data_IF_026991940930
#
_entry.id   IF_026991940930
#
_cell.length_a   1.000
_cell.length_b   1.000
_cell.length_c   1.000
_cell.angle_alpha   90.00
_cell.angle_beta   90.00
_cell.angle_gamma   90.00
#
_symmetry.space_group_name_H-M   'P 1'
#
loop_
_entity.id
_entity.type
_entity.pdbx_description
1 polymer ?
#
# COMPACT_ATOMS: atom_id res chain seq x y z
N UNK A 1 -3.00 -10.44 37.23
CA UNK A 1 -2.02 -10.75 36.54
C UNK A 1 -2.51 -11.37 35.40
N UNK A 2 -2.57 -11.27 34.22
CA UNK A 2 -2.54 -11.86 33.24
C UNK A 2 -1.54 -12.36 32.19
N UNK A 3 -1.63 -13.91 31.86
CA UNK A 3 -0.60 -14.97 31.57
C UNK A 3 -0.86 -14.97 29.73
N UNK A 4 0.10 -14.74 29.05
CA UNK A 4 -0.37 -14.62 27.56
C UNK A 4 -0.07 -16.22 27.45
N UNK A 5 -1.23 -17.00 26.62
CA UNK A 5 -1.14 -18.75 26.16
C UNK A 5 -0.73 -18.79 25.15
N UNK A 6 -1.42 -17.67 24.20
CA UNK A 6 -1.06 -18.24 22.73
C UNK A 6 -0.60 -17.05 21.81
N UNK A 7 -0.35 -16.94 20.88
CA UNK A 7 0.61 -15.78 20.24
C UNK A 7 1.50 -15.05 20.75
N UNK A 8 2.05 -14.42 19.88
CA UNK A 8 2.92 -13.40 20.83
C UNK A 8 2.33 -12.00 21.16
N UNK A 9 2.72 -11.23 22.25
CA UNK A 9 2.51 -10.33 22.64
C UNK A 9 2.56 -8.74 21.74
N UNK A 10 1.81 -8.46 21.52
CA UNK A 10 1.41 -7.31 20.42
C UNK A 10 2.51 -6.00 20.83
N UNK A 11 3.17 -5.59 20.26
CA UNK A 11 4.22 -4.41 20.69
C UNK A 11 5.42 -4.67 21.76
N UNK A 12 5.35 -6.27 21.95
CA UNK A 12 6.56 -6.69 22.32
C UNK A 12 7.73 -6.27 21.30
N UNK A 13 9.20 -6.42 21.38
CA UNK A 13 10.09 -5.70 20.95
C UNK A 13 10.40 -6.97 19.60
N UNK A 14 10.25 -7.94 20.34
CA UNK A 14 10.50 -9.28 19.81
C UNK A 14 9.17 -9.82 18.88
N UNK A 15 8.38 -9.05 19.10
CA UNK A 15 7.02 -10.13 18.45
C UNK A 15 6.83 -10.10 16.75
N UNK A 16 7.44 -9.17 16.39
CA UNK A 16 7.19 -9.20 14.81
C UNK A 16 8.34 -9.84 14.36
N UNK A 17 9.53 -10.14 14.85
CA UNK A 17 10.40 -10.75 14.06
C UNK A 17 10.17 -12.35 14.59
N UNK A 18 9.28 -12.87 15.46
CA UNK A 18 8.72 -13.86 16.22
C UNK A 18 7.51 -14.18 14.71
N UNK A 19 7.11 -13.56 14.67
CA UNK A 19 5.89 -13.38 14.00
C UNK A 19 6.09 -13.89 12.32
N UNK A 20 7.06 -12.60 11.97
CA UNK A 20 8.21 -12.68 10.07
C UNK A 20 8.74 -14.35 10.67
N UNK A 21 9.34 -15.03 11.54
CA UNK A 21 10.16 -16.21 11.36
C UNK A 21 8.83 -17.67 11.19
N UNK A 22 8.25 -17.42 11.74
CA UNK A 22 6.69 -18.10 11.48
C UNK A 22 5.88 -18.17 10.28
N UNK A 23 5.44 -16.89 9.82
CA UNK A 23 4.85 -17.12 8.72
C UNK A 23 5.91 -17.23 7.05
N UNK A 24 7.57 -17.00 7.68
CA UNK A 24 8.36 -17.56 6.58
C UNK A 24 8.56 -19.29 6.56
N UNK A 25 8.50 -19.33 7.86
CA UNK A 25 8.59 -21.09 7.65
C UNK A 25 7.03 -21.83 6.76
N UNK A 26 5.89 -21.03 6.90
CA UNK A 26 5.17 -21.68 6.81
C UNK A 26 5.21 -21.42 5.14
N UNK A 27 5.58 -20.12 4.75
CA UNK A 27 5.74 -20.14 2.91
C UNK A 27 6.89 -20.89 2.56
N UNK A 28 8.11 -21.20 3.22
CA UNK A 28 8.77 -21.99 2.79
C UNK A 28 8.39 -23.46 2.90
N UNK A 29 7.70 -23.84 3.40
CA UNK A 29 7.30 -25.65 3.71
C UNK A 29 6.20 -25.81 2.51
N UNK A 30 4.81 -24.75 2.20
CA UNK A 30 4.01 -24.80 1.43
C UNK A 30 4.42 -24.69 0.03
N UNK A 31 5.17 -23.52 -0.50
CA UNK A 31 5.47 -22.86 -1.62
C UNK A 31 5.30 -24.07 -2.85
N UNK A 32 6.32 -25.02 -2.48
CA UNK A 32 6.49 -26.19 -3.80
C UNK A 32 5.33 -26.60 -4.15
N UNK A 33 4.40 -26.91 -3.16
CA UNK A 33 2.91 -27.27 -3.32
C UNK A 33 2.37 -26.38 -3.91
N UNK A 34 2.43 -24.88 -3.43
CA UNK A 34 1.49 -23.92 -4.02
C UNK A 34 1.62 -23.35 -5.62
N UNK A 35 2.95 -23.56 -6.14
CA UNK A 35 3.45 -23.44 -7.37
C UNK A 35 2.98 -24.29 -8.42
N UNK A 36 3.00 -25.80 -7.83
CA UNK A 36 2.53 -26.50 -8.94
C UNK A 36 1.00 -26.53 -8.85
N UNK A 37 0.37 -25.95 -7.64
CA UNK A 37 -0.89 -25.56 -7.77
C UNK A 37 -1.28 -24.51 -8.48
N UNK A 38 -0.60 -23.74 -9.11
CA UNK A 38 -0.96 -22.03 -9.99
C UNK A 38 -0.39 -21.06 -9.40
N UNK A 39 -0.19 -20.80 -8.30
CA UNK A 39 0.69 -19.62 -7.52
C UNK A 39 2.28 -19.16 -8.63
N UNK A 40 2.06 -18.20 -8.58
CA UNK A 40 3.59 -18.19 -9.93
C UNK A 40 4.21 -16.58 -8.96
N UNK A 41 4.02 -15.91 -8.30
CA UNK A 41 4.34 -14.87 -7.71
C UNK A 41 3.79 -15.05 -6.23
N UNK A 42 4.40 -14.94 -5.00
CA UNK A 42 4.30 -14.09 -3.62
C UNK A 42 5.03 -13.33 -3.33
N UNK A 43 4.71 -12.48 -2.95
CA UNK A 43 4.46 -10.95 -2.67
C UNK A 43 4.45 -10.88 -1.22
N UNK A 44 4.74 -11.00 0.25
CA UNK A 44 4.79 -10.46 1.71
C UNK A 44 5.18 -9.39 2.33
N UNK A 45 4.04 -8.47 2.88
CA UNK A 45 4.09 -7.68 3.96
C UNK A 45 3.68 -7.44 5.18
N UNK A 46 4.62 -7.80 5.95
CA UNK A 46 4.08 -8.17 7.18
C UNK A 46 2.95 -9.19 7.57
N UNK A 47 1.44 -8.45 7.67
CA UNK A 47 0.45 -9.85 7.90
C UNK A 47 -0.15 -9.71 6.50
N UNK A 48 -0.36 -9.18 5.51
CA UNK A 48 -0.67 -9.00 3.66
C UNK A 48 0.23 -9.66 3.32
N UNK A 49 -0.37 -10.39 2.33
CA UNK A 49 -0.05 -10.95 1.00
C UNK A 49 -0.42 -10.67 -0.34
N UNK A 50 0.45 -10.34 -1.46
CA UNK A 50 0.22 -10.38 -2.66
C UNK A 50 0.42 -11.21 -3.81
N UNK A 51 -0.67 -11.76 -4.55
CA UNK A 51 -0.20 -13.34 -5.41
C UNK A 51 -0.84 -13.00 -6.37
N UNK A 52 0.33 -13.92 -7.48
CA UNK A 52 -0.46 -13.88 -8.37
C UNK A 52 -0.48 -15.44 -8.73
N UNK A 53 -1.61 -15.77 -9.79
CA UNK A 53 -2.01 -16.96 -9.74
C UNK A 53 -2.59 -17.25 -11.27
N UNK A 54 -2.40 -18.11 -11.59
CA UNK A 54 -2.77 -18.43 -12.73
C UNK A 54 -4.57 -18.16 -13.05
N UNK A 55 -4.64 -18.32 -14.14
CA UNK A 55 -6.41 -18.03 -14.51
C UNK A 55 -7.65 -19.21 -13.83
N UNK A 56 -6.59 -20.40 -14.27
CA UNK A 56 -7.44 -22.04 -14.25
C UNK A 56 -6.95 -22.23 -12.79
N UNK A 57 -6.20 -22.03 -12.11
CA UNK A 57 -5.36 -22.37 -10.24
C UNK A 57 -7.02 -22.84 -9.86
N UNK A 58 -7.39 -23.34 -9.05
CA UNK A 58 -8.69 -22.86 -8.04
C UNK A 58 -8.02 -22.64 -7.18
N UNK A 59 -8.68 -21.41 -6.67
CA UNK A 59 -8.35 -20.76 -5.49
C UNK A 59 -8.35 -21.24 -3.91
N UNK A 60 -10.23 -21.80 -3.85
CA UNK A 60 -10.31 -21.92 -3.01
C UNK A 60 -9.52 -23.44 -2.20
N UNK A 61 -9.22 -24.18 -3.17
CA UNK A 61 -8.09 -25.14 -2.51
C UNK A 61 -6.92 -24.42 -1.90
N UNK A 62 -5.92 -23.39 -2.88
CA UNK A 62 -5.28 -22.66 -2.70
C UNK A 62 -5.30 -22.36 -1.23
N UNK A 63 -6.34 -21.56 -0.95
CA UNK A 63 -7.35 -21.32 0.01
C UNK A 63 -7.59 -21.69 1.38
N UNK A 64 -7.53 -23.45 0.93
CA UNK A 64 -7.80 -24.41 2.30
C UNK A 64 -6.13 -25.20 2.64
N UNK A 65 -5.47 -25.63 1.63
CA UNK A 65 -3.99 -26.06 2.18
C UNK A 65 -3.32 -24.66 3.05
N UNK A 66 -3.46 -23.41 2.98
CA UNK A 66 -3.11 -22.25 3.63
C UNK A 66 -3.74 -22.39 4.40
N UNK A 67 -4.87 -22.19 5.06
CA UNK A 67 -5.57 -22.58 6.31
C UNK A 67 -5.43 -24.00 6.96
N UNK A 68 -5.15 -25.06 6.69
CA UNK A 68 -5.07 -26.18 6.55
C UNK A 68 -3.23 -26.43 7.74
N UNK A 69 -2.59 -25.09 7.44
CA UNK A 69 -1.50 -25.24 7.96
C UNK A 69 -1.51 -25.16 9.99
N UNK A 70 -2.26 -24.42 9.82
CA UNK A 70 -1.84 -24.23 11.28
C UNK A 70 -3.21 -23.77 12.40
N UNK A 71 -4.14 -24.08 13.38
CA UNK A 71 -5.13 -23.90 13.65
C UNK A 71 -5.68 -22.23 13.85
N UNK A 72 -4.52 -21.81 14.65
CA UNK A 72 -4.37 -20.29 14.74
C UNK A 72 -4.06 -19.13 13.57
N UNK A 73 -3.68 -19.49 12.35
CA UNK A 73 -3.29 -18.35 11.41
C UNK A 73 -4.51 -19.15 10.60
N UNK A 74 -5.37 -17.52 10.04
CA UNK A 74 -6.71 -17.65 9.07
C UNK A 74 -6.39 -16.76 7.90
N UNK A 75 -5.98 -17.14 6.64
CA UNK A 75 -5.84 -16.42 5.27
C UNK A 75 -7.15 -15.98 4.88
N UNK A 76 -7.54 -14.81 4.80
CA UNK A 76 -8.73 -14.49 3.92
C UNK A 76 -8.38 -14.08 2.00
N UNK A 77 -8.84 -13.63 1.37
CA UNK A 77 -8.65 -13.34 0.40
C UNK A 77 -9.65 -12.47 -0.24
N UNK A 78 -8.73 -11.33 -0.99
CA UNK A 78 -9.99 -10.92 -2.13
C UNK A 78 -8.93 -11.17 -3.81
N UNK A 79 -10.38 -11.69 -4.77
CA UNK A 79 -9.92 -11.45 -5.89
C UNK A 79 -10.08 -10.08 -6.11
N UNK A 80 -9.26 -10.21 -7.90
CA UNK A 80 -9.28 -8.90 -8.76
C UNK A 80 -10.51 -8.87 -9.12
N UNK A 81 -11.11 -7.49 -9.06
CA UNK A 81 -12.49 -7.17 -9.53
C UNK A 81 -12.05 -6.31 -11.04
N UNK A 82 -12.57 -6.43 -12.14
CA UNK A 82 -12.49 -5.30 -12.95
C UNK A 82 -10.96 -4.69 -13.00
N UNK A 83 -10.11 -5.74 -12.97
CA UNK A 83 -8.96 -5.56 -13.78
C UNK A 83 -7.99 -4.74 -11.99
N UNK A 84 -8.72 -4.73 -10.72
CA UNK A 84 -8.43 -3.90 -10.00
C UNK A 84 -8.30 -4.40 -8.38
N UNK A 85 -6.64 -4.54 -7.99
CA UNK A 85 -6.85 -5.27 -6.62
C UNK A 85 -6.37 -4.49 -5.07
N UNK A 86 -6.94 -4.00 -4.39
CA UNK A 86 -6.29 -2.98 -3.35
C UNK A 86 -4.96 -3.87 -2.77
N UNK A 87 -4.20 -3.36 -2.44
CA UNK A 87 -3.09 -4.03 -1.59
C UNK A 87 -2.52 -3.05 -1.04
N UNK A 88 -2.17 -2.99 0.69
CA UNK A 88 -2.27 -1.68 1.73
C UNK A 88 -3.20 -0.57 1.05
N UNK A 89 -2.24 0.48 0.83
CA UNK A 89 -2.69 1.42 0.61
C UNK A 89 -2.91 1.99 -0.51
N UNK A 90 -2.70 1.11 -1.91
CA UNK A 90 -2.24 1.61 -3.41
C UNK A 90 -3.66 0.74 -3.97
N UNK A 91 -3.88 0.83 -5.12
CA UNK A 91 -5.16 0.40 -5.77
C UNK A 91 -4.03 -0.03 -7.15
N UNK A 92 -3.97 -1.22 -7.18
CA UNK A 92 -3.06 -1.61 -8.28
C UNK A 92 -3.85 -2.17 -9.48
N UNK A 93 -3.81 -1.81 -10.87
CA UNK A 93 -4.53 -1.41 -11.56
C UNK A 93 -3.78 -2.07 -13.32
N UNK A 94 -4.18 -3.62 -12.95
CA UNK A 94 -3.71 -4.29 -14.23
C UNK A 94 -4.66 -3.73 -15.89
N UNK A 95 -3.27 -3.31 -16.34
CA UNK A 95 -3.48 -2.44 -17.93
C UNK A 95 -2.90 -3.91 -19.02
N UNK A 96 -3.78 -4.90 -19.49
CA UNK A 96 -3.38 -5.78 -20.26
C UNK A 96 -3.15 -5.23 -21.58
N UNK A 97 -3.92 -3.78 -22.43
CA UNK A 97 -3.31 -3.54 -23.60
C UNK A 97 -1.93 -2.78 -23.37
N UNK A 98 -1.46 -2.32 -22.36
CA UNK A 98 0.23 -2.30 -22.36
C UNK A 98 0.90 -3.02 -21.35
N UNK A 99 0.22 -3.94 -21.40
CA UNK A 99 1.05 -4.93 -20.66
C UNK A 99 1.81 -5.04 -19.32
N UNK A 100 1.04 -4.05 -18.65
CA UNK A 100 1.59 -3.50 -17.37
C UNK A 100 0.89 -2.89 -16.62
N UNK A 101 1.36 -2.61 -14.92
CA UNK A 101 0.29 -2.35 -13.92
C UNK A 101 0.60 -0.77 -13.62
N UNK A 102 -0.52 -0.44 -13.41
CA UNK A 102 -0.34 1.00 -12.96
C UNK A 102 -1.29 0.82 -11.63
N UNK A 103 -1.18 1.74 -11.20
CA UNK A 103 -1.36 2.05 -9.17
C UNK A 103 -1.83 3.54 -9.34
N UNK A 104 -2.71 3.66 -8.54
CA UNK A 104 -3.24 4.95 -7.61
C UNK A 104 -3.87 4.79 -6.47
N UNK A 105 -3.92 5.64 -5.93
CA UNK A 105 -3.98 5.53 -4.21
C UNK A 105 -5.35 4.91 -4.02
N UNK A 106 -5.51 3.39 -3.06
CA UNK A 106 -6.77 3.10 -2.41
C UNK A 106 -7.20 4.18 -1.07
N UNK A 107 -8.11 4.18 -0.69
CA UNK A 107 -8.90 5.01 0.02
C UNK A 107 -9.56 3.70 0.94
N UNK A 108 -9.71 3.40 1.94
CA UNK A 108 -10.76 2.64 2.68
C UNK A 108 -12.14 3.12 2.91
N UNK A 109 -13.17 2.62 2.91
CA UNK A 109 -14.51 3.12 2.88
C UNK A 109 -14.84 4.02 4.33
N UNK A 110 -13.82 3.67 5.07
CA UNK A 110 -13.28 4.69 6.44
C UNK A 110 -12.85 5.67 6.47
N UNK A 111 -12.28 6.46 5.53
CA UNK A 111 -11.61 7.68 5.44
C UNK A 111 -12.59 8.69 5.13
N UNK A 112 -12.34 9.61 6.07
CA UNK A 112 -12.78 10.72 6.55
C UNK A 112 -12.79 12.14 6.00
N UNK A 113 -11.77 12.11 5.22
CA UNK A 113 -10.93 13.28 4.37
C UNK A 113 -10.72 14.32 5.31
N UNK A 114 -10.19 13.75 6.91
CA UNK A 114 -10.49 15.06 7.69
C UNK A 114 -8.49 14.93 7.75
N UNK A 115 -8.73 16.44 7.82
CA UNK A 115 -6.95 16.96 8.17
C UNK A 115 -7.53 17.70 9.54
N UNK A 116 -5.62 18.27 9.98
CA UNK A 116 -6.18 19.48 11.38
C UNK A 116 -7.05 20.18 10.66
N UNK A 117 -7.75 20.76 10.78
CA UNK A 117 -8.25 22.30 10.39
C UNK A 117 -7.42 23.67 10.10
N UNK A 118 -7.42 23.98 9.40
CA UNK A 118 -6.69 24.88 9.09
C UNK A 118 -6.92 26.36 10.63
N UNK A 119 -8.25 26.55 10.64
CA UNK A 119 -8.28 27.62 11.68
C UNK A 119 -8.28 26.76 13.15
N UNK A 120 -7.65 25.57 13.48
CA UNK A 120 -6.96 25.18 14.64
C UNK A 120 -5.69 25.66 15.21
N UNK A 121 -5.67 25.93 16.64
CA UNK A 121 -4.51 26.36 17.23
C UNK A 121 -3.37 25.97 17.26
N UNK A 122 -3.15 25.19 16.22
CA UNK A 122 -1.88 24.28 16.31
C UNK A 122 -0.92 25.00 14.96
N UNK A 123 0.45 24.74 15.56
CA UNK A 123 1.56 25.52 13.99
C UNK A 123 1.34 25.09 12.82
N UNK A 124 1.57 26.15 11.93
CA UNK A 124 1.23 26.40 10.52
C UNK A 124 2.14 25.06 10.01
N UNK A 125 3.88 24.59 10.52
CA UNK A 125 4.36 23.60 10.37
C UNK A 125 3.64 21.94 10.42
N UNK A 126 2.94 21.36 11.22
CA UNK A 126 1.88 20.64 11.36
C UNK A 126 0.60 20.03 10.37
N UNK A 127 0.07 21.41 10.12
CA UNK A 127 -1.00 21.28 9.11
C UNK A 127 0.39 21.66 7.49
N UNK A 128 1.07 22.10 7.41
CA UNK A 128 1.97 22.02 6.06
C UNK A 128 2.11 20.17 6.25
N UNK A 129 2.78 19.83 7.52
CA UNK A 129 3.08 18.34 7.53
C UNK A 129 2.09 17.37 6.77
N UNK A 130 0.79 17.72 7.35
CA UNK A 130 -0.59 17.06 6.74
C UNK A 130 -0.28 16.94 4.81
N UNK A 131 -0.12 17.77 4.83
CA UNK A 131 -0.50 18.69 3.33
C UNK A 131 0.36 17.53 2.68
N UNK A 132 1.75 18.26 2.59
CA UNK A 132 3.42 17.48 2.17
C UNK A 132 3.40 15.56 2.33
N UNK A 133 2.45 15.33 3.60
CA UNK A 133 2.44 13.61 3.36
C UNK A 133 1.57 13.13 2.40
N UNK A 134 0.53 13.92 2.03
CA UNK A 134 -0.78 13.05 1.10
C UNK A 134 -0.31 13.47 -0.37
N UNK A 135 0.29 14.94 -0.31
CA UNK A 135 1.07 14.80 -1.36
C UNK A 135 2.23 14.73 -2.04
N UNK A 136 3.39 14.06 -1.63
CA UNK A 136 4.24 12.67 -1.23
C UNK A 136 3.68 11.64 -1.55
N UNK A 137 2.37 11.28 -0.85
CA UNK A 137 2.31 9.92 -1.24
C UNK A 137 1.65 9.96 -2.77
N UNK A 138 1.05 10.89 -3.10
CA UNK A 138 0.63 10.96 -4.44
C UNK A 138 1.93 10.72 -5.35
N UNK A 139 2.63 11.69 -5.02
CA UNK A 139 4.16 11.40 -6.22
C UNK A 139 4.42 10.19 -6.22
N UNK A 140 4.54 9.92 -5.33
CA UNK A 140 5.14 8.11 -5.12
C UNK A 140 4.20 7.13 -5.67
N UNK A 141 2.85 7.27 -5.66
CA UNK A 141 2.29 5.88 -6.10
C UNK A 141 1.23 6.11 -6.98
N UNK A 142 0.78 7.32 -7.74
CA UNK A 142 0.79 7.00 -8.92
C UNK A 142 1.45 6.91 -10.14
N UNK A 143 1.13 6.07 -10.44
CA UNK A 143 2.18 6.00 -11.82
C UNK A 143 1.70 6.30 -13.17
N UNK A 144 0.43 7.35 -13.04
CA UNK A 144 0.49 8.07 -14.77
C UNK A 144 0.07 9.30 -14.10
N UNK A 145 0.24 10.46 -14.98
CA UNK A 145 -0.19 11.86 -15.14
C UNK A 145 -1.36 12.22 -14.48
N UNK A 146 -2.25 11.36 -15.12
CA UNK A 146 -3.87 11.20 -14.89
C UNK A 146 -4.40 10.87 -13.43
N UNK A 147 -3.48 9.94 -13.15
CA UNK A 147 -3.80 9.46 -11.71
C UNK A 147 -3.56 10.38 -11.00
N UNK A 148 -2.22 11.15 -10.99
CA UNK A 148 -1.69 12.06 -10.42
C UNK A 148 -2.04 13.40 -10.31
N UNK A 149 -2.83 14.49 -11.52
CA UNK A 149 -3.70 14.94 -11.61
C UNK A 149 -5.12 14.82 -10.29
N UNK A 150 -5.09 13.51 -10.62
CA UNK A 150 -6.86 13.61 -10.18
C UNK A 150 -7.11 13.14 -8.75
N UNK A 151 -5.77 12.48 -8.14
CA UNK A 151 -5.24 12.88 -6.76
C UNK A 151 -4.87 13.95 -6.25
N UNK A 152 -4.39 15.53 -7.01
CA UNK A 152 -4.02 16.46 -6.70
C UNK A 152 -5.30 17.15 -6.61
N UNK A 153 -6.27 17.09 -7.65
CA UNK A 153 -7.78 17.23 -7.44
C UNK A 153 -8.33 17.10 -6.14
N UNK A 154 -8.05 15.54 -5.82
CA UNK A 154 -9.09 15.10 -4.38
C UNK A 154 -8.34 15.88 -3.37
N UNK A 155 -6.93 15.92 -2.97
CA UNK A 155 -5.86 16.90 -2.36
C UNK A 155 -6.54 18.31 -1.81
N UNK A 156 -6.53 19.07 -3.33
CA UNK A 156 -7.15 20.29 -3.10
C UNK A 156 -8.53 20.54 -2.44
N UNK A 157 -9.32 19.26 -2.82
CA UNK A 157 -10.81 19.37 -2.36
C UNK A 157 -11.01 18.64 -0.86
N UNK A 158 -9.99 17.95 0.03
CA UNK A 158 -9.74 17.72 1.29
C UNK A 158 -9.15 18.91 2.24
N UNK A 159 -8.69 19.66 1.54
CA UNK A 159 -8.17 21.12 2.02
C UNK A 159 -8.75 22.15 2.27
N UNK A 160 -9.81 22.23 1.13
CA UNK A 160 -11.06 23.03 1.62
C UNK A 160 -11.43 22.61 2.18
N UNK A 161 -12.14 21.57 2.42
CA UNK A 161 -13.25 20.67 3.27
C UNK A 161 -12.55 21.29 5.02
N UNK A 162 -10.86 21.45 4.77
CA UNK A 162 -10.59 21.24 6.03
C UNK A 162 -10.59 22.83 6.30
N UNK A 163 -10.63 23.93 5.65
CA UNK A 163 -10.08 25.12 5.55
C UNK A 163 -9.11 25.98 4.91
N UNK A 164 -8.24 24.94 4.20
CA UNK A 164 -7.04 25.33 3.97
C UNK A 164 -6.62 26.54 2.78
N UNK A 165 -6.34 27.48 2.52
CA UNK A 165 -6.15 28.53 1.18
C UNK A 165 -5.64 27.73 0.02
N UNK A 166 -6.34 27.32 -0.87
CA UNK A 166 -6.11 26.76 -2.16
C UNK A 166 -4.35 27.47 -2.78
N UNK A 167 -4.31 28.51 -2.16
CA UNK A 167 -2.70 28.95 -2.88
C UNK A 167 -1.38 28.75 -1.93
N UNK A 168 -1.89 27.98 -0.32
CA UNK A 168 -1.34 27.24 0.23
C UNK A 168 -0.70 25.93 -0.44
N UNK A 169 -2.03 25.18 -0.72
CA UNK A 169 -1.41 23.71 -1.30
C UNK A 169 -1.35 23.57 -2.32
N UNK A 170 -1.29 24.74 -3.49
CA UNK A 170 -1.33 24.68 -4.74
C UNK A 170 0.33 24.63 -4.53
N UNK A 171 0.90 25.66 -3.53
CA UNK A 171 2.09 25.59 -3.37
C UNK A 171 3.19 24.85 -2.95
N UNK A 172 2.46 23.65 -2.14
CA UNK A 172 3.08 22.53 -2.00
C UNK A 172 3.18 21.33 -2.98
N UNK A 173 2.21 21.30 -3.78
CA UNK A 173 1.98 20.57 -4.51
C UNK A 173 3.26 21.26 -5.69
N UNK A 174 3.19 22.34 -6.18
CA UNK A 174 4.57 22.66 -7.22
C UNK A 174 6.03 22.62 -6.64
N UNK A 175 5.74 22.94 -5.22
CA UNK A 175 7.52 22.77 -4.64
C UNK A 175 7.52 21.45 -4.58
N UNK A 176 6.36 20.39 -4.28
CA UNK A 176 7.17 19.19 -4.18
C UNK A 176 7.03 18.04 -5.36
N UNK A 177 6.39 18.58 -6.34
CA UNK A 177 6.33 17.90 -8.02
C UNK A 177 7.62 18.62 -8.63
N UNK A 178 8.17 19.25 -8.53
CA UNK A 178 9.62 20.06 -9.00
C UNK A 178 10.94 19.50 -7.91
N UNK A 179 10.11 19.33 -6.79
CA UNK A 179 11.88 18.53 -6.01
C UNK A 179 11.53 16.75 -6.83
N UNK A 180 10.51 16.37 -7.05
CA UNK A 180 10.35 14.82 -7.38
C UNK A 180 11.03 14.93 -8.72
N UNK A 181 10.27 15.71 -9.85
CA UNK A 181 10.91 15.69 -10.85
C UNK A 181 12.27 15.74 -11.53
N UNK A 182 12.87 16.53 -10.11
CA UNK A 182 14.62 17.08 -10.09
C UNK A 182 15.32 15.22 -9.55
N UNK A 183 14.82 14.58 -8.27
CA UNK A 183 15.09 13.32 -7.85
C UNK A 183 15.21 12.73 -8.84
N UNK A 184 14.11 11.87 -9.93
CA UNK A 184 14.38 11.15 -10.95
C UNK A 184 14.75 11.24 -11.42
N UNK A 185 15.41 12.51 -12.67
CA UNK A 185 16.40 13.35 -13.09
C UNK A 185 17.79 12.78 -12.79
N UNK A 186 18.07 12.88 -11.44
CA UNK A 186 18.90 12.50 -10.76
C UNK A 186 19.35 11.18 -10.83
N UNK A 187 18.66 10.53 -10.48
CA UNK A 187 18.73 9.27 -10.56
C UNK A 187 18.35 8.41 -11.59
N UNK A 188 18.35 8.94 -12.71
CA UNK A 188 18.39 8.48 -14.28
C UNK A 188 19.70 8.57 -14.18
N UNK A 189 21.06 9.80 -14.02
CA UNK A 189 22.06 10.16 -14.63
C UNK A 189 23.09 9.42 -13.81
N UNK A 190 22.66 8.45 -13.00
CA UNK A 190 23.56 7.18 -11.99
C UNK A 190 24.10 6.43 -13.27
N UNK A 191 25.46 5.95 -12.88
CA UNK A 191 25.98 4.81 -14.15
C UNK A 191 25.16 3.73 -13.43
N UNK A 192 25.13 3.04 -14.58
CA UNK A 192 24.87 1.66 -14.22
C UNK A 192 25.79 1.22 -13.86
N UNK A 193 26.12 0.59 -12.74
CA UNK A 193 27.38 -0.56 -12.02
C UNK A 193 26.56 -1.76 -12.68
N UNK A 194 27.50 -2.17 -13.79
CA UNK A 194 27.99 -3.46 -14.12
C UNK A 194 28.38 -4.30 -13.04
#
# INVERSE_FOLDING_TARGET
MYIQHNGVAMGAPLASVIADIFMTYLEITLMDKLTQLGVCEWYRYVDDTFVFINKDANVDNLLSILNGFHPSIKFTRKIEDNDKLEFLNVQVIRSPEQQCFEATIYRKPTFTELLTNWNSYVPIQNKKAGIVSIVNRALNICSTYKFLEDEFNKIRRFGLYNNYPLSFIDTIIGIKLNQHRNKMITELDKPIIE
#
